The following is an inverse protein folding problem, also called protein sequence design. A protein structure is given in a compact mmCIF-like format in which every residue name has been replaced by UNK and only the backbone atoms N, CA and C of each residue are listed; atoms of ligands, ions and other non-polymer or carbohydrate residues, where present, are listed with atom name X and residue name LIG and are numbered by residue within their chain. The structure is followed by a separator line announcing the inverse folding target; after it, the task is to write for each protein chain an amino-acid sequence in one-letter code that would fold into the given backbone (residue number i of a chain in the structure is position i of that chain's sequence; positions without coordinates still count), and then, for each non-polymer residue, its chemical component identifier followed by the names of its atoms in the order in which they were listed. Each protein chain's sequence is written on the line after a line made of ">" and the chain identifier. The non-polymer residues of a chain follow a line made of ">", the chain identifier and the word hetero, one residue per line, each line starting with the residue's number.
data_IF_824055126928
#
_entry.id   IF_824055126928
#
_cell.length_a   1.000
_cell.length_b   1.000
_cell.length_c   1.000
_cell.angle_alpha   90.00
_cell.angle_beta   90.00
_cell.angle_gamma   90.00
#
_symmetry.space_group_name_H-M   'P 1'
#
loop_
_entity.id
_entity.type
_entity.pdbx_description
1 polymer ?
#
# COMPACT_ATOMS: atom_id res chain seq x y z
N UNK A 1 -15.50 1.78 -75.39
CA UNK A 1 -14.85 2.63 -74.91
C UNK A 1 -15.01 3.03 -73.80
N UNK A 2 -14.21 2.44 -72.82
CA UNK A 2 -14.61 2.81 -71.66
C UNK A 2 -12.78 2.89 -71.05
N UNK A 3 -12.72 3.93 -70.49
CA UNK A 3 -11.14 3.95 -69.81
C UNK A 3 -10.75 3.74 -68.91
N UNK A 4 -9.92 3.94 -68.12
CA UNK A 4 -9.48 3.27 -66.71
C UNK A 4 -9.22 4.36 -65.42
N UNK A 5 -9.96 4.46 -65.00
CA UNK A 5 -10.03 5.06 -63.66
C UNK A 5 -8.75 5.11 -62.94
N UNK A 6 -7.81 6.11 -62.71
CA UNK A 6 -7.00 6.36 -62.28
C UNK A 6 -6.82 6.23 -60.65
N UNK A 7 -6.58 5.14 -59.67
CA UNK A 7 -6.88 5.44 -58.15
C UNK A 7 -5.81 5.99 -57.46
N UNK A 8 -5.86 7.47 -57.06
CA UNK A 8 -5.47 8.02 -56.02
C UNK A 8 -5.30 7.64 -54.55
N UNK A 9 -4.02 7.30 -54.27
CA UNK A 9 -3.86 6.84 -52.74
C UNK A 9 -3.85 8.33 -51.99
N UNK A 10 -4.43 8.33 -50.95
CA UNK A 10 -4.29 9.10 -50.05
C UNK A 10 -2.81 9.59 -49.19
N UNK A 11 -2.22 10.70 -48.89
CA UNK A 11 -0.88 10.63 -48.48
C UNK A 11 -0.98 10.71 -47.20
N UNK A 12 -0.38 9.88 -45.87
CA UNK A 12 -0.42 10.57 -44.50
C UNK A 12 0.28 11.34 -44.50
N UNK A 13 0.16 12.15 -43.20
CA UNK A 13 0.55 13.18 -42.54
C UNK A 13 1.63 12.80 -41.88
N UNK A 14 2.77 13.72 -42.13
CA UNK A 14 4.40 13.50 -41.39
C UNK A 14 4.34 13.56 -39.83
N UNK A 15 4.54 12.73 -38.95
CA UNK A 15 4.78 12.94 -37.46
C UNK A 15 5.99 13.94 -37.13
N UNK A 16 5.53 15.13 -36.78
CA UNK A 16 6.55 15.92 -36.53
C UNK A 16 6.93 15.46 -35.08
N UNK A 17 8.10 15.06 -34.21
CA UNK A 17 8.28 15.23 -33.22
C UNK A 17 8.74 16.25 -32.89
N UNK A 18 7.98 16.85 -31.94
CA UNK A 18 8.31 17.60 -30.86
C UNK A 18 8.88 17.41 -29.83
N UNK A 19 10.13 17.69 -29.30
CA UNK A 19 10.69 17.43 -28.43
C UNK A 19 10.33 18.52 -27.62
N UNK A 20 9.97 18.08 -26.22
CA UNK A 20 9.15 18.51 -25.08
C UNK A 20 10.39 18.66 -24.45
N UNK A 21 11.01 19.73 -23.82
CA UNK A 21 12.04 20.00 -22.96
C UNK A 21 11.94 20.25 -21.71
N UNK A 22 11.66 18.96 -20.77
CA UNK A 22 11.70 18.49 -19.53
C UNK A 22 12.60 19.44 -18.98
N UNK A 23 12.52 20.41 -18.17
CA UNK A 23 13.45 21.01 -16.81
C UNK A 23 13.27 20.36 -15.75
N UNK A 24 14.37 19.22 -15.87
CA UNK A 24 14.55 18.56 -14.59
C UNK A 24 15.36 19.69 -13.42
N UNK A 25 14.51 20.12 -12.81
CA UNK A 25 14.53 20.77 -11.20
C UNK A 25 14.87 19.89 -10.60
N UNK A 26 16.18 19.33 -9.95
CA UNK A 26 17.02 19.00 -9.19
C UNK A 26 16.97 19.42 -8.05
N UNK A 27 15.70 19.09 -7.49
CA UNK A 27 15.83 19.58 -5.47
C UNK A 27 16.27 18.69 -4.33
N UNK A 28 17.96 19.27 -4.15
CA UNK A 28 18.22 18.52 -3.32
C UNK A 28 17.86 18.86 -1.89
N UNK A 29 17.21 17.93 -0.79
CA UNK A 29 16.50 18.16 0.15
C UNK A 29 17.41 17.10 0.63
N UNK A 30 18.49 18.28 1.72
CA UNK A 30 19.10 17.82 2.96
C UNK A 30 18.33 17.87 4.06
N UNK A 31 18.01 16.53 4.41
CA UNK A 31 17.13 16.17 6.01
C UNK A 31 18.40 17.08 7.12
N UNK A 32 17.89 17.94 8.00
CA UNK A 32 18.25 18.32 8.55
C UNK A 32 17.27 17.92 10.14
N UNK A 33 17.51 16.59 11.06
CA UNK A 33 16.96 16.55 12.14
C UNK A 33 17.17 17.62 13.09
N UNK A 34 16.11 18.22 13.86
CA UNK A 34 16.10 19.03 15.18
C UNK A 34 15.08 18.56 15.76
N UNK A 35 15.74 17.46 16.83
CA UNK A 35 14.59 17.47 17.60
C UNK A 35 14.72 18.79 19.28
N UNK A 36 12.95 19.30 18.93
CA UNK A 36 12.85 20.25 19.38
C UNK A 36 11.96 19.16 20.70
N UNK A 37 12.07 19.32 21.86
CA UNK A 37 11.28 18.64 22.66
C UNK A 37 10.49 20.18 22.72
N UNK A 38 9.05 19.36 23.60
CA UNK A 38 7.79 20.14 23.95
C UNK A 38 7.47 19.59 25.18
N UNK A 39 7.87 20.54 26.26
CA UNK A 39 7.03 20.07 27.60
C UNK A 39 5.36 20.32 27.67
N UNK A 40 4.61 19.40 27.77
CA UNK A 40 3.02 19.73 28.48
C UNK A 40 2.98 19.46 29.95
N UNK A 41 2.86 19.99 30.78
CA UNK A 41 2.10 20.17 32.28
C UNK A 41 0.94 19.54 32.21
N UNK A 42 0.74 18.43 33.41
CA UNK A 42 0.36 18.82 34.76
C UNK A 42 -1.49 19.95 34.86
N UNK A 43 -2.03 18.69 34.98
CA UNK A 43 -3.34 19.29 35.69
C UNK A 43 -3.91 18.68 36.77
N UNK A 44 -3.87 17.62 37.98
CA UNK A 44 -4.87 17.24 38.86
C UNK A 44 -6.02 17.63 38.79
N UNK A 45 -7.29 17.39 39.55
CA UNK A 45 -7.42 16.19 40.37
C UNK A 45 -8.55 16.06 40.71
N UNK A 46 -9.99 15.32 40.85
CA UNK A 46 -10.84 14.98 41.43
C UNK A 46 -11.94 13.69 42.17
N UNK A 47 -11.35 13.67 43.18
CA UNK A 47 -12.17 12.25 44.08
C UNK A 47 -13.69 12.02 44.39
N UNK A 48 -13.78 11.04 44.60
CA UNK A 48 -14.22 10.08 45.29
C UNK A 48 -14.97 8.75 44.73
N UNK A 49 -14.23 8.26 45.91
CA UNK A 49 -15.39 7.60 47.35
C UNK A 49 -16.21 6.43 46.96
N UNK A 50 -15.71 5.07 47.66
CA UNK A 50 -16.26 3.82 47.43
C UNK A 50 -17.78 3.44 47.98
N UNK A 51 -18.35 2.88 48.45
CA UNK A 51 -17.70 1.69 49.45
C UNK A 51 -17.87 -0.22 48.87
N UNK A 52 -16.88 -0.70 49.56
CA UNK A 52 -16.83 -1.80 49.16
C UNK A 52 -18.34 -2.87 49.98
N UNK A 53 -18.25 -4.02 49.39
CA UNK A 53 -18.76 -5.30 50.47
C UNK A 53 -18.40 -6.61 50.02
N UNK A 54 -17.13 -7.31 50.75
CA UNK A 54 -16.90 -8.54 50.75
C UNK A 54 -17.79 -9.48 50.68
N UNK A 55 -17.66 -10.84 50.11
CA UNK A 55 -17.13 -12.09 50.67
C UNK A 55 -16.82 -12.92 50.03
N UNK A 56 -15.45 -14.10 50.07
CA UNK A 56 -15.84 -15.71 50.41
C UNK A 56 -15.34 -15.54 48.81
N UNK A 57 -15.14 -16.76 48.78
CA UNK A 57 -13.49 -18.07 48.74
C UNK A 57 -12.81 -18.41 47.63
N UNK A 58 -11.44 -19.35 48.43
CA UNK A 58 -10.16 -19.89 48.12
C UNK A 58 -10.64 -20.80 47.19
N UNK A 59 -10.27 -21.53 45.98
CA UNK A 59 -10.63 -22.49 45.07
C UNK A 59 -8.99 -22.24 44.36
N UNK A 60 -7.85 -22.87 45.06
CA UNK A 60 -6.48 -24.15 44.39
C UNK A 60 -7.43 -24.78 42.90
N UNK A 61 -7.45 -24.01 41.77
CA UNK A 61 -7.68 -24.33 40.68
C UNK A 61 -6.32 -24.74 39.97
N UNK A 62 -6.00 -25.92 39.55
CA UNK A 62 -4.75 -26.32 39.14
C UNK A 62 -4.17 -25.28 37.81
N UNK A 63 -3.11 -25.29 37.28
CA UNK A 63 -2.64 -24.28 35.92
C UNK A 63 -3.19 -24.95 34.87
N UNK A 64 -4.51 -24.41 34.46
CA UNK A 64 -4.89 -24.93 33.27
C UNK A 64 -3.99 -24.28 32.25
N UNK A 65 -3.23 -25.05 31.50
CA UNK A 65 -2.74 -25.63 30.22
C UNK A 65 -3.69 -24.65 29.33
N UNK A 66 -3.54 -23.69 29.28
CA UNK A 66 -3.87 -22.87 28.00
C UNK A 66 -3.24 -23.26 26.93
N UNK A 67 -3.52 -24.55 26.24
CA UNK A 67 -3.78 -24.68 25.34
C UNK A 67 -3.28 -23.75 23.87
N UNK A 68 -2.81 -22.66 23.51
CA UNK A 68 -2.95 -21.90 22.59
C UNK A 68 -3.39 -22.96 21.45
N UNK A 69 -4.82 -23.09 21.09
CA UNK A 69 -5.22 -23.81 19.76
C UNK A 69 -5.25 -22.48 18.73
N UNK A 70 -4.49 -23.13 18.25
CA UNK A 70 -4.09 -22.48 16.57
C UNK A 70 -5.33 -21.76 16.18
N UNK A 71 -5.40 -20.53 16.53
CA UNK A 71 -6.49 -19.85 16.04
C UNK A 71 -7.26 -19.99 14.93
N UNK A 72 -8.42 -20.44 14.53
CA UNK A 72 -8.28 -20.46 13.15
C UNK A 72 -9.23 -19.14 12.54
N UNK A 73 -7.77 -18.89 11.48
CA UNK A 73 -8.14 -17.67 10.60
C UNK A 73 -9.50 -17.21 10.09
N UNK A 74 -10.41 -18.39 10.13
CA UNK A 74 -11.11 -18.56 9.36
C UNK A 74 -12.64 -17.68 9.95
N UNK A 75 -12.68 -16.68 9.77
CA UNK A 75 -13.48 -15.34 10.40
C UNK A 75 -13.13 -14.28 10.34
N UNK A 76 -11.72 -13.53 10.65
CA UNK A 76 -11.25 -12.24 11.24
C UNK A 76 -10.82 -11.32 9.68
N UNK A 77 -11.53 -10.29 9.47
CA UNK A 77 -11.57 -9.53 8.78
C UNK A 77 -9.51 -9.42 8.40
N UNK A 78 -9.05 -10.41 7.75
CA UNK A 78 -7.65 -9.51 7.54
C UNK A 78 -6.92 -8.84 6.75
N UNK A 79 -8.06 -7.62 6.31
CA UNK A 79 -8.07 -6.55 5.58
C UNK A 79 -8.50 -4.96 6.75
N UNK A 80 -7.76 -4.02 6.97
CA UNK A 80 -7.61 -3.31 7.71
C UNK A 80 -8.50 -2.03 6.75
N UNK A 81 -8.83 -0.97 7.74
CA UNK A 81 -9.88 0.06 6.90
C UNK A 81 -9.12 0.76 5.75
N UNK A 82 -9.86 1.56 4.87
CA UNK A 82 -9.13 1.74 3.67
C UNK A 82 -8.14 3.36 4.23
N UNK A 83 -6.42 3.12 3.46
CA UNK A 83 -6.40 4.16 3.93
C UNK A 83 -6.82 6.12 3.18
N UNK A 84 -6.56 6.52 4.11
CA UNK A 84 -7.16 7.65 3.67
C UNK A 84 -6.24 8.86 2.25
N UNK A 85 -5.58 8.14 2.33
CA UNK A 85 -4.18 8.63 1.17
C UNK A 85 -4.75 7.69 -0.31
N UNK A 86 -4.34 6.89 -0.20
CA UNK A 86 -4.17 5.49 -1.60
C UNK A 86 -5.62 5.13 -1.24
N UNK A 87 -6.80 4.73 -0.56
CA UNK A 87 -7.78 4.64 -0.64
C UNK A 87 -7.80 2.84 -0.40
N UNK A 88 -6.65 2.18 -0.55
CA UNK A 88 -5.91 0.71 -0.51
C UNK A 88 -6.24 0.18 0.80
N UNK A 89 -7.07 -1.05 0.64
CA UNK A 89 -7.15 -1.69 2.13
C UNK A 89 -5.81 -2.79 2.44
N UNK A 90 -4.99 -2.10 3.39
CA UNK A 90 -4.19 -3.10 4.15
C UNK A 90 -4.21 -4.41 4.17
N UNK A 91 -4.22 -5.36 4.01
CA UNK A 91 -3.91 -6.99 4.09
C UNK A 91 -2.84 -7.38 5.33
N UNK A 92 -3.61 -7.71 6.29
CA UNK A 92 -3.08 -8.10 7.87
C UNK A 92 -2.41 -9.62 7.29
N UNK A 93 -1.60 -9.75 6.68
CA UNK A 93 -0.71 -11.22 6.72
C UNK A 93 -0.65 -12.15 8.51
N UNK A 94 -1.82 -12.99 8.47
CA UNK A 94 -2.11 -13.70 9.55
C UNK A 94 -0.87 -14.12 9.93
N UNK A 95 -0.20 -14.77 9.09
CA UNK A 95 1.00 -15.97 9.40
C UNK A 95 2.10 -15.10 10.40
N UNK A 96 1.25 -15.17 11.18
CA UNK A 96 2.44 -15.35 12.84
C UNK A 96 3.32 -16.78 12.50
N UNK A 97 5.09 -16.56 12.48
CA UNK A 97 5.48 -17.53 12.42
C UNK A 97 5.45 -18.32 13.66
N UNK A 98 5.43 -19.79 13.39
CA UNK A 98 5.22 -20.67 14.47
C UNK A 98 6.73 -20.64 15.59
N UNK A 99 6.75 -19.70 16.12
CA UNK A 99 7.78 -19.51 16.68
C UNK A 99 7.37 -20.45 18.25
N UNK A 100 7.99 -21.46 17.95
CA UNK A 100 7.42 -22.35 19.52
C UNK A 100 8.61 -21.90 20.22
N UNK A 101 7.93 -21.24 21.21
CA UNK A 101 8.79 -20.56 22.48
C UNK A 101 9.24 -22.02 23.11
N UNK A 102 10.57 -22.26 23.07
CA UNK A 102 11.29 -23.80 23.66
C UNK A 102 10.97 -22.37 25.07
N UNK A 103 10.86 -23.61 25.98
CA UNK A 103 11.01 -22.80 27.40
C UNK A 103 12.05 -23.06 27.71
N UNK A 104 12.87 -21.78 28.44
CA UNK A 104 14.11 -21.97 29.57
C UNK A 104 14.63 -21.26 28.71
N UNK A 105 15.17 -20.60 27.41
CA UNK A 105 16.75 -20.25 26.93
C UNK A 105 16.04 -19.23 26.44
N UNK A 106 16.67 -17.79 26.64
CA UNK A 106 17.06 -16.65 26.03
C UNK A 106 17.37 -16.85 24.43
N UNK A 107 18.24 -18.20 24.05
CA UNK A 107 18.04 -18.73 23.08
C UNK A 107 18.03 -20.11 22.68
N UNK A 108 16.54 -19.97 21.68
CA UNK A 108 16.17 -21.54 21.55
C UNK A 108 17.18 -22.22 20.70
N UNK A 109 17.20 -23.79 20.59
CA UNK A 109 18.39 -23.94 19.87
C UNK A 109 17.40 -24.08 18.89
N UNK A 110 15.96 -23.59 18.38
CA UNK A 110 15.23 -23.70 17.21
C UNK A 110 15.67 -22.36 16.24
N UNK A 111 16.38 -21.41 16.87
CA UNK A 111 16.92 -20.20 16.06
C UNK A 111 18.31 -20.71 15.38
N UNK A 112 19.24 -21.44 15.68
CA UNK A 112 20.17 -22.38 15.06
C UNK A 112 19.62 -23.04 14.08
N UNK A 113 19.96 -22.66 12.34
CA UNK A 113 19.67 -23.51 11.43
C UNK A 113 20.36 -25.22 11.46
N UNK A 114 19.38 -25.91 12.17
CA UNK A 114 19.83 -27.15 11.68
C UNK A 114 20.09 -27.23 10.06
N UNK A 115 21.20 -27.57 9.45
CA UNK A 115 21.74 -27.64 8.29
C UNK A 115 21.14 -28.23 7.06
N UNK A 116 20.11 -28.82 7.43
CA UNK A 116 19.14 -30.02 6.92
C UNK A 116 18.27 -28.89 5.72
N UNK A 117 17.58 -29.85 4.46
CA UNK A 117 16.38 -29.20 3.50
C UNK A 117 15.29 -28.30 4.46
N UNK A 118 15.03 -28.74 5.78
CA UNK A 118 14.17 -27.39 6.79
C UNK A 118 14.71 -26.32 6.74
N UNK A 119 15.85 -25.61 6.62
CA UNK A 119 16.01 -24.42 6.67
C UNK A 119 16.24 -23.72 5.47
N UNK A 120 16.47 -24.45 4.25
CA UNK A 120 15.92 -23.88 3.03
C UNK A 120 14.33 -23.35 2.58
N UNK A 121 13.59 -24.51 3.44
CA UNK A 121 12.33 -24.00 2.50
C UNK A 121 11.73 -23.42 4.27
N UNK A 122 12.43 -23.19 5.19
CA UNK A 122 11.88 -22.31 5.97
C UNK A 122 12.27 -20.52 5.75
N UNK A 123 13.41 -20.48 5.30
CA UNK A 123 13.76 -19.44 4.08
C UNK A 123 13.59 -18.97 3.27
N UNK A 124 12.96 -19.81 2.20
CA UNK A 124 12.28 -19.72 0.83
C UNK A 124 11.08 -19.08 1.39
N UNK A 125 10.33 -19.81 2.40
CA UNK A 125 9.05 -19.26 3.17
C UNK A 125 9.24 -17.80 3.52
N UNK A 126 10.50 -17.49 4.51
CA UNK A 126 10.66 -16.22 5.00
C UNK A 126 10.41 -15.35 3.99
N UNK A 127 11.19 -15.46 2.87
CA UNK A 127 11.56 -14.88 1.48
C UNK A 127 10.43 -14.48 1.00
N UNK A 128 9.29 -15.39 0.57
CA UNK A 128 8.15 -14.98 0.23
C UNK A 128 6.97 -14.62 0.70
N UNK A 129 7.14 -14.76 1.90
CA UNK A 129 6.35 -13.61 2.92
C UNK A 129 6.91 -11.87 2.96
N UNK A 130 7.87 -11.96 2.92
CA UNK A 130 8.93 -10.68 3.25
C UNK A 130 8.62 -10.24 1.58
N UNK A 131 8.75 -10.38 0.44
CA UNK A 131 8.12 -9.98 -0.51
C UNK A 131 6.68 -9.69 -0.69
N UNK A 132 6.29 -10.19 -0.62
CA UNK A 132 4.80 -9.85 -0.73
C UNK A 132 4.22 -9.14 0.38
N UNK A 133 4.65 -8.35 1.33
CA UNK A 133 4.48 -7.36 2.27
C UNK A 133 5.03 -6.38 1.42
N UNK A 134 6.24 -6.37 0.92
CA UNK A 134 6.95 -5.57 0.36
C UNK A 134 6.20 -4.96 -1.49
N UNK A 135 5.93 -5.81 -1.87
CA UNK A 135 5.06 -5.72 -2.82
C UNK A 135 3.49 -4.91 -2.54
N UNK A 136 3.28 -5.00 -1.55
CA UNK A 136 1.78 -4.07 -1.14
C UNK A 136 1.85 -3.21 -0.95
N UNK A 137 3.19 -2.79 0.04
CA UNK A 137 3.62 -1.49 0.51
C UNK A 137 4.44 -0.64 -0.87
N UNK A 138 4.93 -1.58 -1.89
CA UNK A 138 5.06 -0.60 -3.08
C UNK A 138 3.76 0.15 -3.69
N UNK A 139 2.83 -1.04 -4.03
CA UNK A 139 1.45 -0.75 -4.47
C UNK A 139 1.42 0.68 -3.89
N UNK A 140 1.04 0.49 -2.07
CA UNK A 140 0.51 1.57 -1.29
C UNK A 140 0.92 2.72 -1.91
N UNK A 141 2.06 2.76 -1.41
CA UNK A 141 2.71 4.06 -2.04
C UNK A 141 3.33 4.54 -3.32
N UNK A 142 2.71 3.80 -4.51
CA UNK A 142 2.27 4.57 -5.39
C UNK A 142 1.04 5.33 -5.88
N UNK A 143 0.10 4.33 -4.97
CA UNK A 143 -1.21 5.31 -4.80
C UNK A 143 -1.31 6.48 -4.30
N UNK A 144 -0.67 6.03 -3.28
CA UNK A 144 -1.13 7.20 -1.82
C UNK A 144 -0.27 8.59 -2.79
N UNK A 145 0.91 8.13 -2.81
CA UNK A 145 1.85 9.44 -3.80
C UNK A 145 0.68 10.44 -4.77
N UNK A 146 0.41 8.83 -5.88
CA UNK A 146 -0.43 9.60 -7.30
C UNK A 146 -1.64 10.41 -6.49
N UNK A 147 -2.17 9.81 -5.84
CA UNK A 147 -3.53 10.67 -5.33
C UNK A 147 -3.01 12.09 -4.75
N UNK A 148 -2.45 11.80 -4.16
CA UNK A 148 -1.41 13.35 -2.95
C UNK A 148 -1.56 14.51 -4.12
N UNK A 149 -0.75 13.83 -4.74
CA UNK A 149 -0.84 14.81 -6.27
C UNK A 149 -1.68 15.37 -7.26
N UNK A 150 -2.51 13.97 -7.51
CA UNK A 150 -4.01 14.50 -8.18
C UNK A 150 -4.59 15.38 -7.40
N UNK A 151 -4.62 15.37 -6.23
CA UNK A 151 -5.69 16.34 -5.17
C UNK A 151 -5.03 17.44 -4.81
N UNK A 152 -3.72 17.66 -5.19
CA UNK A 152 -2.46 18.89 -5.01
C UNK A 152 -3.20 19.56 -6.22
N UNK A 153 -2.94 19.28 -7.47
CA UNK A 153 -3.30 19.92 -8.88
C UNK A 153 -4.66 20.18 -9.08
N UNK A 154 -5.28 19.28 -8.73
CA UNK A 154 -6.88 19.54 -8.71
C UNK A 154 -6.87 20.55 -8.31
N UNK A 155 -6.82 20.95 -7.14
CA UNK A 155 -6.84 22.02 -5.76
C UNK A 155 -6.37 23.67 -6.14
N UNK A 156 -5.00 23.26 -6.72
CA UNK A 156 -4.94 23.95 -7.74
C UNK A 156 -5.06 24.81 -8.86
N UNK A 157 -5.63 23.48 -9.49
CA UNK A 157 -6.57 24.45 -11.04
C UNK A 157 -7.86 24.88 -10.85
N UNK A 158 -8.41 24.51 -9.48
CA UNK A 158 -9.78 24.78 -9.50
C UNK A 158 -9.65 26.49 -8.50
N UNK A 159 -8.67 26.34 -7.55
CA UNK A 159 -7.98 27.91 -7.31
C UNK A 159 -8.59 28.71 -8.22
N UNK A 160 -7.84 28.17 -9.57
CA UNK A 160 -7.31 29.38 -10.31
C UNK A 160 -8.61 30.18 -11.21
N UNK A 161 -9.67 29.03 -10.64
CA UNK A 161 -10.80 29.68 -11.12
C UNK A 161 -11.63 30.77 -10.86
N UNK A 162 -12.58 31.74 -11.27
CA UNK A 162 -12.94 33.05 -10.91
C UNK A 162 -14.13 32.44 -9.09
N UNK A 163 -14.21 33.16 -8.08
CA UNK A 163 -14.54 32.55 -7.11
C UNK A 163 -16.24 32.40 -7.73
N UNK A 164 -16.97 31.60 -7.30
CA UNK A 164 -18.59 31.24 -7.73
C UNK A 164 -18.94 32.10 -7.07
N UNK A 165 -20.22 32.65 -8.03
CA UNK A 165 -21.22 33.34 -7.20
C UNK A 165 -22.08 32.80 -6.40
N UNK A 166 -22.93 33.57 -5.48
CA UNK A 166 -23.66 32.94 -4.79
C UNK A 166 -25.06 33.53 -4.52
N UNK A 167 -25.73 32.76 -5.39
CA UNK A 167 -25.71 31.09 -5.26
C UNK A 167 -25.16 30.92 -6.86
N UNK A 168 -24.26 30.20 -7.30
CA UNK A 168 -23.97 29.74 -8.32
C UNK A 168 -24.85 30.01 -9.95
N UNK A 169 -24.04 30.31 -10.44
CA UNK A 169 -24.71 30.61 -12.22
C UNK A 169 -24.39 29.84 -12.53
N UNK A 170 -25.60 28.95 -13.50
CA UNK A 170 -24.95 28.32 -14.77
C UNK A 170 -24.12 28.26 -15.56
N UNK A 171 -23.83 29.54 -15.65
CA UNK A 171 -21.99 29.91 -15.92
C UNK A 171 -20.86 29.51 -15.16
N UNK A 172 -21.50 29.31 -14.07
CA UNK A 172 -20.27 29.00 -13.17
C UNK A 172 -19.84 27.51 -13.16
N UNK A 173 -20.97 27.03 -12.92
CA UNK A 173 -20.82 25.06 -13.20
C UNK A 173 -20.45 25.18 -14.28
N UNK A 174 -20.81 25.20 -15.20
CA UNK A 174 -20.16 25.14 -16.94
C UNK A 174 -18.76 25.03 -16.65
N UNK A 175 -18.12 26.51 -16.58
CA UNK A 175 -17.01 26.66 -16.37
C UNK A 175 -16.08 25.66 -15.34
N UNK A 176 -16.68 25.68 -14.42
CA UNK A 176 -16.23 24.39 -13.70
C UNK A 176 -15.90 22.99 -13.89
N UNK A 177 -17.15 22.36 -14.56
CA UNK A 177 -17.42 21.01 -15.46
C UNK A 177 -16.45 21.25 -16.65
N UNK A 178 -16.01 22.15 -17.24
CA UNK A 178 -15.03 22.53 -18.28
C UNK A 178 -13.76 22.03 -17.87
N UNK A 179 -13.70 23.14 -16.54
CA UNK A 179 -12.16 23.01 -16.00
C UNK A 179 -12.19 21.54 -15.57
N UNK A 180 -12.27 20.91 -14.90
CA UNK A 180 -12.24 19.35 -14.28
C UNK A 180 -12.73 18.65 -16.06
N UNK A 181 -13.03 18.62 -16.43
CA UNK A 181 -13.34 17.54 -18.19
C UNK A 181 -11.87 18.03 -18.23
N UNK A 182 -11.42 19.34 -18.85
CA UNK A 182 -9.67 19.72 -18.90
C UNK A 182 -8.78 18.77 -18.02
N UNK A 183 -8.89 19.22 -17.16
CA UNK A 183 -7.98 18.85 -15.98
C UNK A 183 -7.58 17.25 -16.22
N UNK A 184 -8.92 16.19 -15.88
CA UNK A 184 -8.95 14.65 -16.38
C UNK A 184 -7.95 14.30 -17.28
N UNK A 185 -8.49 15.25 -18.58
CA UNK A 185 -7.66 14.47 -19.79
C UNK A 185 -6.23 14.84 -19.80
N UNK A 186 -5.68 16.17 -19.18
CA UNK A 186 -4.52 16.50 -18.85
C UNK A 186 -3.84 15.28 -18.06
N UNK A 187 -4.44 15.36 -17.13
CA UNK A 187 -3.73 14.44 -15.92
C UNK A 187 -3.36 12.85 -16.09
N UNK A 188 -4.46 12.87 -16.89
CA UNK A 188 -4.26 10.79 -17.57
C UNK A 188 -3.54 10.83 -18.74
N UNK A 189 -2.98 11.95 -19.87
CA UNK A 189 -2.10 11.93 -20.23
C UNK A 189 -0.50 12.11 -19.74
N UNK A 190 -0.63 13.18 -18.37
CA UNK A 190 0.41 13.17 -18.26
C UNK A 190 1.52 12.11 -17.11
N UNK A 191 -0.02 11.25 -16.80
CA UNK A 191 0.65 10.00 -15.92
C UNK A 191 0.48 8.58 -16.25
N UNK A 192 -0.23 8.86 -18.03
CA UNK A 192 -0.13 7.40 -18.75
C UNK A 192 1.72 6.89 -18.53
N UNK A 193 2.06 7.53 -18.46
CA UNK A 193 3.55 7.02 -18.71
C UNK A 193 4.16 6.63 -17.59
N UNK A 194 4.19 7.29 -16.65
CA UNK A 194 4.34 6.85 -15.10
C UNK A 194 3.42 5.45 -14.79
N UNK A 195 1.97 5.59 -15.17
CA UNK A 195 1.36 3.94 -14.61
C UNK A 195 2.33 2.98 -15.31
N UNK A 196 2.20 2.85 -16.82
CA UNK A 196 2.85 2.31 -17.16
C UNK A 196 4.35 1.26 -16.79
N UNK A 197 5.21 2.92 -16.24
CA UNK A 197 6.29 1.76 -16.13
C UNK A 197 6.11 1.38 -14.65
N UNK A 198 5.12 1.62 -13.70
CA UNK A 198 5.00 1.18 -12.68
C UNK A 198 3.77 -0.23 -12.93
N UNK A 199 3.06 -0.28 -13.83
CA UNK A 199 2.58 -1.57 -14.00
C UNK A 199 3.49 -2.82 -14.52
N UNK A 200 4.56 -2.44 -15.22
CA UNK A 200 5.52 -3.44 -15.66
C UNK A 200 6.49 -3.83 -14.27
N UNK A 201 6.63 -2.98 -13.15
CA UNK A 201 7.57 -3.29 -12.35
C UNK A 201 6.59 -4.12 -11.38
N UNK A 202 5.58 -3.63 -11.07
CA UNK A 202 5.02 -4.47 -10.07
C UNK A 202 4.61 -5.77 -10.89
N UNK A 203 3.91 -6.30 -12.20
CA UNK A 203 3.99 -6.89 -13.01
C UNK A 203 5.33 -7.93 -12.06
N UNK A 204 6.23 -7.43 -13.05
CA UNK A 204 7.65 -8.46 -12.29
C UNK A 204 7.86 -8.81 -10.75
N UNK A 205 7.57 -7.82 -10.03
CA UNK A 205 7.47 -8.37 -8.89
C UNK A 205 6.63 -9.26 -8.11
N UNK A 206 5.42 -9.31 -8.71
CA UNK A 206 4.46 -10.28 -8.78
C UNK A 206 4.80 -11.74 -9.28
N UNK A 207 5.29 -11.45 -10.34
CA UNK A 207 5.61 -12.79 -10.99
C UNK A 207 6.68 -13.48 -10.42
N UNK A 208 7.80 -12.77 -9.91
CA UNK A 208 9.08 -13.06 -9.12
C UNK A 208 8.31 -14.02 -7.74
N UNK A 209 7.30 -13.58 -7.40
CA UNK A 209 6.56 -14.22 -6.32
C UNK A 209 6.24 -14.89 -6.25
N UNK A 210 5.53 -15.70 -7.16
CA UNK A 210 5.02 -16.50 -7.87
C UNK A 210 5.81 -17.52 -7.99
N UNK A 211 6.90 -17.80 -8.86
CA UNK A 211 7.72 -18.46 -8.79
C UNK A 211 8.03 -18.99 -7.79
N UNK A 212 8.47 -17.96 -6.65
CA UNK A 212 9.23 -19.30 -5.07
C UNK A 212 7.90 -19.64 -4.75
N UNK A 213 6.89 -19.30 -4.61
CA UNK A 213 5.40 -19.89 -4.37
C UNK A 213 5.27 -21.19 -4.59
N UNK A 214 5.46 -21.61 -6.33
CA UNK A 214 5.60 -22.46 -6.96
C UNK A 214 6.88 -23.68 -6.33
N UNK A 215 7.95 -22.92 -6.07
CA UNK A 215 8.97 -23.52 -5.87
C UNK A 215 8.70 -24.30 -4.22
N UNK A 216 8.19 -23.46 -3.69
CA UNK A 216 7.80 -23.95 -2.13
C UNK A 216 6.48 -25.35 -2.10
N UNK A 217 5.70 -24.72 -3.30
CA UNK A 217 4.61 -25.92 -3.74
C UNK A 217 5.57 -27.39 -3.53
N UNK A 218 6.23 -27.22 -5.02
CA UNK A 218 6.94 -28.11 -5.53
C UNK A 218 7.73 -29.20 -4.18
N UNK A 219 8.59 -28.15 -3.39
CA UNK A 219 9.38 -28.92 -2.70
C UNK A 219 8.73 -29.57 -1.36
N UNK A 220 7.23 -28.92 -0.81
CA UNK A 220 6.78 -29.30 0.01
C UNK A 220 5.82 -30.74 -0.74
N UNK A 221 5.51 -30.64 -1.71
CA UNK A 221 4.73 -32.35 -2.30
C UNK A 221 5.66 -33.24 -2.39
N UNK A 222 6.91 -32.88 -2.59
CA UNK A 222 8.26 -33.97 -3.14
C UNK A 222 8.71 -34.81 -1.34
N UNK A 223 8.06 -34.05 -0.55
CA UNK A 223 8.65 -34.14 1.27
C UNK A 223 7.04 -35.52 1.43
N UNK A 224 5.87 -35.16 0.66
CA UNK A 224 5.06 -35.71 1.56
C UNK A 224 4.90 -37.43 1.04
#
# INVERSE_FOLDING_TARGET
>A
MFGPLARTRPRLPVRTTGKWYTAASASTSTASTSTSASAISSAEATSSSEPSTATSSVAKGAPLRRRRSDLPTSGVDLVAPPDPLSNIRPIIYASKPITRPSSNSPYSASEFPSDGSDSRLENMELEWRLRRERVDLTNHRFWATTNANFNAQLAHRLSLLPKASDPPTPEDTKRHEDCMTQFYADWQMANQERQVAWVKDWWREIWHGLKIQTRLYILRGMRR
#
